data_IF_379554836406
#
_entry.id   IF_379554836406
#
_cell.length_a   1.000
_cell.length_b   1.000
_cell.length_c   1.000
_cell.angle_alpha   90.00
_cell.angle_beta   90.00
_cell.angle_gamma   90.00
#
_symmetry.space_group_name_H-M   'P 1'
#
loop_
_entity.id
_entity.type
_entity.pdbx_description
1 polymer ?
#
# COMPACT_ATOMS: atom_id res chain seq x y z
N UNK A 1 -5.48 -7.66 12.39
CA UNK A 1 -4.95 -5.92 12.86
C UNK A 1 -5.98 -6.22 11.29
N UNK A 2 -5.76 -4.14 11.39
CA UNK A 2 -6.77 -3.95 10.39
C UNK A 2 -5.61 -2.68 9.65
N UNK A 3 -5.89 -2.85 8.58
CA UNK A 3 -5.33 -1.32 7.26
C UNK A 3 -6.67 -0.86 7.24
N UNK A 4 -6.60 0.98 7.48
CA UNK A 4 -7.87 1.92 7.66
C UNK A 4 -7.43 2.55 6.32
N UNK A 5 -8.59 3.03 5.05
CA UNK A 5 -8.10 3.64 3.75
C UNK A 5 -9.46 4.61 4.39
N UNK A 6 -9.04 5.92 3.69
CA UNK A 6 -10.04 7.00 3.80
C UNK A 6 -10.62 7.06 2.65
N UNK A 7 -11.91 8.10 2.24
CA UNK A 7 -12.52 8.34 0.83
C UNK A 7 -11.57 9.09 -0.19
N UNK A 8 -12.23 8.65 -1.24
CA UNK A 8 -11.43 9.34 -1.96
C UNK A 8 -11.53 10.65 -2.40
N UNK A 9 -12.17 11.53 -1.80
CA UNK A 9 -12.82 12.89 -1.57
C UNK A 9 -11.32 13.20 -0.94
N UNK A 10 -11.92 12.85 0.66
CA UNK A 10 -11.73 13.65 2.27
C UNK A 10 -10.67 13.17 2.70
N UNK A 11 -9.93 11.38 2.41
CA UNK A 11 -8.69 10.44 3.19
C UNK A 11 -9.90 10.00 4.57
N UNK A 12 -8.71 9.82 4.95
CA UNK A 12 -9.11 9.98 6.66
C UNK A 12 -9.31 11.03 7.43
N UNK A 13 -10.12 11.04 8.07
CA UNK A 13 -10.19 12.49 9.46
C UNK A 13 -8.78 12.54 10.45
N UNK A 14 -8.70 13.84 10.10
CA UNK A 14 -7.05 14.48 10.28
C UNK A 14 -7.16 14.02 11.82
N UNK A 15 -8.13 14.27 12.98
CA UNK A 15 -7.80 13.97 13.95
C UNK A 15 -7.45 12.17 14.52
N UNK A 16 -7.81 11.32 13.42
CA UNK A 16 -7.91 9.87 13.46
C UNK A 16 -6.67 9.53 13.46
N UNK A 17 -5.38 10.65 12.18
CA UNK A 17 -4.16 10.36 11.51
C UNK A 17 -3.51 10.74 12.82
N UNK A 18 -3.94 12.27 13.50
CA UNK A 18 -2.93 12.41 14.41
C UNK A 18 -2.86 11.81 15.59
N UNK A 19 -3.84 11.28 15.54
CA UNK A 19 -4.04 10.43 17.22
C UNK A 19 -3.27 9.01 16.94
N UNK A 20 -2.72 8.28 15.38
CA UNK A 20 -2.27 7.36 15.27
C UNK A 20 -1.29 7.48 14.29
N UNK A 21 -0.21 8.64 14.23
CA UNK A 21 0.77 9.21 13.76
C UNK A 21 1.53 8.11 13.54
N UNK A 22 2.27 7.09 14.65
CA UNK A 22 3.38 6.32 14.38
C UNK A 22 2.67 5.15 13.69
N UNK A 23 1.30 5.05 13.23
CA UNK A 23 1.30 3.94 12.46
C UNK A 23 0.25 4.61 10.81
N UNK A 24 0.90 5.62 10.94
CA UNK A 24 0.41 6.05 9.57
C UNK A 24 1.51 5.75 8.64
N UNK A 25 1.61 5.09 7.22
CA UNK A 25 2.07 4.60 6.37
C UNK A 25 2.01 5.18 4.85
N UNK A 26 3.09 6.11 4.12
CA UNK A 26 3.13 6.65 3.16
C UNK A 26 3.38 5.84 1.84
N UNK A 27 2.84 5.81 0.82
CA UNK A 27 3.18 5.21 -0.30
C UNK A 27 4.34 6.49 -1.25
N UNK A 28 5.32 6.25 -1.24
CA UNK A 28 6.00 6.95 -1.84
C UNK A 28 5.62 7.47 -3.12
N UNK A 29 5.47 8.90 -3.64
CA UNK A 29 5.08 9.14 -4.95
C UNK A 29 6.00 10.00 -5.70
N UNK A 30 6.45 9.91 -6.84
CA UNK A 30 6.83 11.17 -7.49
C UNK A 30 6.31 12.23 -7.80
N UNK A 31 7.23 13.58 -7.68
CA UNK A 31 6.68 14.56 -7.60
C UNK A 31 5.66 15.47 -8.47
N UNK A 32 5.56 15.18 -9.79
CA UNK A 32 4.68 15.27 -10.59
C UNK A 32 3.34 15.08 -10.33
N UNK A 33 3.03 13.39 -9.44
CA UNK A 33 1.49 12.99 -8.95
C UNK A 33 1.18 13.62 -8.01
N UNK A 34 -0.04 14.33 -7.44
CA UNK A 34 -0.53 14.63 -6.94
C UNK A 34 -0.95 13.64 -5.46
N UNK A 35 -1.68 12.61 -5.93
CA UNK A 35 -1.84 11.62 -5.34
C UNK A 35 -2.16 10.36 -6.26
N UNK A 36 -2.36 8.91 -5.57
CA UNK A 36 -2.74 7.52 -6.71
C UNK A 36 -4.27 7.94 -5.99
N UNK A 37 -5.24 6.76 -7.00
CA UNK A 37 -6.72 6.45 -6.46
C UNK A 37 -6.36 5.37 -5.44
N UNK A 38 -8.09 5.72 -5.03
CA UNK A 38 -7.85 4.41 -3.39
C UNK A 38 -7.95 3.24 -3.99
N UNK A 39 -8.12 2.90 -5.38
CA UNK A 39 -7.81 1.75 -5.39
C UNK A 39 -6.32 0.96 -5.52
N UNK A 40 -5.34 1.93 -6.82
CA UNK A 40 -3.73 1.68 -6.62
C UNK A 40 -3.33 1.43 -5.31
N UNK A 41 -3.58 2.43 -3.82
CA UNK A 41 -2.93 2.84 -2.95
C UNK A 41 -3.42 0.86 -2.37
N UNK A 42 -4.87 1.17 -2.08
CA UNK A 42 -5.23 -0.19 -1.37
C UNK A 42 -4.64 -1.05 -1.95
N UNK A 43 -4.25 -1.58 -3.44
CA UNK A 43 -3.79 -2.85 -3.92
C UNK A 43 -2.37 -2.84 -3.31
N UNK A 44 -1.27 -1.83 -3.25
CA UNK A 44 -0.35 -1.58 -3.00
C UNK A 44 0.00 -2.13 -1.70
N UNK A 45 -0.88 -1.15 -0.61
CA UNK A 45 -0.45 -1.74 0.88
C UNK A 45 -1.18 -3.07 1.04
N UNK A 46 -1.95 -3.70 0.42
CA UNK A 46 -2.18 -4.75 0.57
C UNK A 46 -1.35 -6.04 -0.04
N UNK A 47 -0.87 -5.86 -1.26
CA UNK A 47 0.20 -6.08 -1.41
C UNK A 47 1.45 -6.27 -0.81
N UNK A 48 1.93 -5.51 -0.28
CA UNK A 48 3.09 -5.08 0.53
C UNK A 48 2.66 -6.48 2.00
N UNK A 49 1.49 -5.74 2.89
CA UNK A 49 1.20 -6.58 3.97
C UNK A 49 1.37 -8.13 3.67
N UNK A 50 0.34 -8.51 2.34
CA UNK A 50 0.85 -10.28 2.24
C UNK A 50 2.04 -10.21 1.86
N UNK A 51 3.40 -9.88 1.44
CA UNK A 51 4.34 -9.99 0.90
C UNK A 51 5.00 -10.51 2.65
N UNK A 52 4.81 -9.48 3.55
CA UNK A 52 5.84 -9.48 4.86
C UNK A 52 5.11 -10.16 5.66
N UNK A 53 3.83 -10.38 5.65
CA UNK A 53 3.07 -11.22 6.47
C UNK A 53 2.72 -13.06 6.00
N UNK A 54 2.26 -13.02 4.68
CA UNK A 54 1.91 -14.46 4.47
C UNK A 54 2.95 -15.37 4.04
N UNK A 55 3.49 -16.06 4.88
CA UNK A 55 4.13 -17.59 4.15
C UNK A 55 4.05 -17.94 3.31
N UNK A 56 2.88 -18.13 2.83
CA UNK A 56 2.65 -18.82 1.41
C UNK A 56 2.81 -17.68 0.04
N UNK A 57 3.85 -16.99 -0.04
CA UNK A 57 3.81 -15.86 -1.34
C UNK A 57 4.55 -15.80 -2.00
N UNK A 58 6.01 -16.55 -1.81
CA UNK A 58 7.11 -17.09 -2.66
C UNK A 58 5.86 -18.16 -3.09
N UNK A 59 5.25 -18.78 -2.80
CA UNK A 59 4.49 -19.59 -3.25
C UNK A 59 3.99 -19.35 -4.49
N UNK A 60 2.90 -18.00 -4.60
CA UNK A 60 2.30 -17.88 -5.56
C UNK A 60 2.89 -17.06 -6.08
N UNK A 61 4.30 -16.72 -5.66
CA UNK A 61 5.05 -15.77 -6.98
C UNK A 61 5.61 -16.56 -8.28
N UNK A 62 5.00 -15.90 -9.30
CA UNK A 62 5.70 -16.15 -10.79
C UNK A 62 6.98 -15.64 -10.98
N UNK A 63 8.22 -16.83 -10.95
CA UNK A 63 9.84 -16.04 -11.28
C UNK A 63 9.67 -15.30 -12.74
N UNK A 64 10.51 -14.36 -13.17
CA UNK A 64 10.48 -14.06 -14.11
C UNK A 64 11.47 -14.71 -14.70
N UNK A 65 10.99 -15.27 -16.14
CA UNK A 65 11.65 -16.26 -16.98
C UNK A 65 12.75 -15.88 -18.25
N UNK A 66 12.92 -14.45 -17.76
CA UNK A 66 13.41 -13.79 -18.80
C UNK A 66 15.05 -13.78 -18.78
N UNK A 67 15.61 -14.68 -19.65
CA UNK A 67 16.88 -14.65 -19.61
C UNK A 67 17.65 -13.00 -20.37
N UNK A 68 18.57 -12.69 -18.94
CA UNK A 68 18.89 -11.67 -19.82
C UNK A 68 20.42 -12.08 -21.09
N UNK A 69 19.85 -11.33 -22.40
CA UNK A 69 20.86 -11.18 -23.88
C UNK A 69 22.28 -10.45 -23.27
#
# INVERSE_FOLDING_TARGET
DFILFGSETKGIREEVLLANKERCITIPMGGKGRSLNLGVATGIVTYEALRQNYDGFEKITIANSLEES
#
